data_IF_643607434221
#
_entry.id   IF_643607434221
#
_cell.length_a   1.000
_cell.length_b   1.000
_cell.length_c   1.000
_cell.angle_alpha   90.00
_cell.angle_beta   90.00
_cell.angle_gamma   90.00
#
_symmetry.space_group_name_H-M   'P 1'
#
loop_
_entity.id
_entity.type
_entity.pdbx_description
1 polymer ?
#
# COMPACT_ATOMS: atom_id res chain seq x y z
N UNK A 1 -31.07 17.33 -9.91
CA UNK A 1 -31.18 16.67 -8.76
C UNK A 1 -30.96 15.35 -9.31
N UNK A 2 -30.45 15.32 -10.38
CA UNK A 2 -29.49 13.68 -11.52
C UNK A 2 -27.83 13.96 -10.87
N UNK A 3 -27.55 15.00 -10.31
CA UNK A 3 -25.88 14.98 -9.71
C UNK A 3 -25.56 14.43 -8.48
N UNK A 4 -26.58 14.83 -7.49
CA UNK A 4 -25.96 13.81 -5.98
C UNK A 4 -26.10 12.96 -6.25
N UNK A 5 -26.81 11.93 -7.01
CA UNK A 5 -27.48 10.22 -6.65
C UNK A 5 -26.45 9.80 -7.60
N UNK A 6 -25.74 9.97 -8.30
CA UNK A 6 -24.11 9.70 -9.18
C UNK A 6 -22.99 9.79 -8.79
N UNK A 7 -23.23 10.38 -7.37
CA UNK A 7 -21.86 11.54 -6.49
C UNK A 7 -22.04 10.31 -5.31
N UNK A 8 -23.10 10.11 -5.40
CA UNK A 8 -23.07 9.21 -4.18
C UNK A 8 -22.71 7.49 -4.28
N UNK A 9 -23.20 7.24 -5.60
CA UNK A 9 -23.16 6.15 -6.12
C UNK A 9 -21.20 5.59 -6.37
N UNK A 10 -20.79 6.73 -6.79
CA UNK A 10 -19.26 6.76 -6.94
C UNK A 10 -18.48 6.46 -5.52
N UNK A 11 -19.28 7.61 -4.57
CA UNK A 11 -18.84 7.25 -3.43
C UNK A 11 -18.56 6.42 -2.95
N UNK A 12 -19.71 5.33 -2.49
CA UNK A 12 -20.23 4.16 -1.67
C UNK A 12 -19.06 3.05 -2.70
N UNK A 13 -18.84 3.30 -4.24
CA UNK A 13 -18.10 2.55 -5.04
C UNK A 13 -16.49 2.55 -4.60
N UNK A 14 -15.75 3.69 -4.35
CA UNK A 14 -14.72 3.81 -3.67
C UNK A 14 -14.84 3.52 -2.15
N UNK A 15 -15.61 3.26 -1.23
CA UNK A 15 -15.47 3.27 -0.12
C UNK A 15 -15.85 1.43 0.29
N UNK A 16 -15.98 0.85 -1.26
CA UNK A 16 -16.17 -1.13 -1.29
C UNK A 16 -14.60 -1.01 -1.35
N UNK A 17 -13.96 -0.24 -2.17
CA UNK A 17 -11.87 -0.99 -1.91
C UNK A 17 -11.55 -0.86 -0.39
N UNK A 18 -12.34 -0.34 0.47
CA UNK A 18 -11.57 -0.31 1.67
C UNK A 18 -11.47 -1.65 2.38
N UNK A 19 -10.85 -1.98 3.75
CA UNK A 19 -11.07 -3.24 4.39
C UNK A 19 -12.13 -2.97 5.24
N UNK A 20 -13.39 -4.12 5.78
CA UNK A 20 -14.40 -4.46 6.56
C UNK A 20 -13.92 -3.51 6.92
N UNK A 21 -13.07 -3.22 8.07
CA UNK A 21 -13.17 -2.76 9.43
C UNK A 21 -11.69 -2.50 9.81
N UNK A 22 -11.27 -1.37 10.71
CA UNK A 22 -10.06 -1.29 11.23
C UNK A 22 -10.00 -1.08 12.78
N UNK A 23 -8.95 -1.16 13.21
CA UNK A 23 -9.04 -1.10 14.93
C UNK A 23 -8.87 0.60 14.87
N UNK A 24 -9.00 0.83 15.55
CA UNK A 24 -8.39 2.59 16.42
C UNK A 24 -7.30 2.35 17.48
N UNK A 25 -6.52 3.31 17.57
CA UNK A 25 -5.82 3.52 18.35
C UNK A 25 -6.15 2.93 19.84
N UNK A 26 -7.33 3.27 20.39
CA UNK A 26 -7.76 2.57 21.68
C UNK A 26 -7.85 0.81 21.69
N UNK A 27 -7.75 0.36 20.08
CA UNK A 27 -8.08 -1.03 20.09
C UNK A 27 -9.37 -1.41 19.52
N UNK A 28 -10.58 -0.29 19.37
CA UNK A 28 -11.78 -0.60 19.24
C UNK A 28 -11.79 -1.11 17.73
N UNK A 29 -12.97 -1.81 17.31
CA UNK A 29 -13.17 -1.79 15.93
C UNK A 29 -14.43 -1.21 15.31
N UNK A 30 -13.78 -0.47 14.18
CA UNK A 30 -14.83 0.42 13.60
C UNK A 30 -14.88 0.08 12.27
N UNK A 31 -16.12 -0.28 11.34
CA UNK A 31 -16.23 0.32 9.78
C UNK A 31 -15.45 1.09 9.15
N UNK A 32 -14.74 0.54 8.26
CA UNK A 32 -13.79 1.30 7.25
C UNK A 32 -14.72 2.34 6.88
N UNK A 33 -15.88 2.65 6.12
CA UNK A 33 -16.32 3.35 5.80
C UNK A 33 -16.81 4.63 6.46
N UNK A 34 -17.11 4.45 7.57
CA UNK A 34 -17.05 5.79 8.71
C UNK A 34 -15.79 6.31 9.26
N UNK A 35 -14.59 5.80 9.09
CA UNK A 35 -13.17 6.15 9.33
C UNK A 35 -12.48 6.11 8.43
N UNK A 36 -12.33 6.43 7.23
CA UNK A 36 -11.61 5.98 6.18
C UNK A 36 -10.29 6.44 6.21
N UNK A 37 -10.03 7.90 6.78
CA UNK A 37 -8.60 8.22 6.47
C UNK A 37 -7.70 7.26 7.70
N UNK A 38 -7.96 7.26 8.72
CA UNK A 38 -7.86 6.42 9.49
C UNK A 38 -7.19 5.04 9.70
N UNK A 39 -8.43 4.52 8.51
CA UNK A 39 -8.22 3.15 8.06
C UNK A 39 -7.00 3.40 7.54
N UNK A 40 -6.86 3.88 6.03
CA UNK A 40 -5.74 3.67 5.29
C UNK A 40 -4.67 3.79 5.89
N UNK A 41 -4.66 4.89 7.01
CA UNK A 41 -3.18 5.58 7.52
C UNK A 41 -2.32 4.04 8.34
N UNK A 42 -3.81 2.82 8.81
CA UNK A 42 -3.61 2.25 9.76
C UNK A 42 -3.22 1.02 8.99
N UNK A 43 -3.61 1.20 7.71
CA UNK A 43 -3.14 0.21 6.48
C UNK A 43 -1.88 0.02 6.19
N UNK A 44 -1.18 1.08 5.99
CA UNK A 44 -0.21 1.60 5.22
C UNK A 44 0.51 1.92 6.63
N UNK A 45 0.90 1.24 8.09
CA UNK A 45 1.47 2.07 8.88
C UNK A 45 3.10 1.50 9.06
N UNK A 46 4.21 2.01 9.26
CA UNK A 46 5.20 1.99 9.24
C UNK A 46 5.75 1.58 10.74
N UNK A 47 5.05 2.48 11.74
CA UNK A 47 5.83 2.95 13.02
C UNK A 47 6.57 1.93 13.61
N UNK A 48 5.92 0.86 13.44
CA UNK A 48 7.03 -0.67 14.29
C UNK A 48 8.11 -1.21 13.59
N UNK A 49 7.99 -0.54 11.93
CA UNK A 49 9.30 -0.62 11.23
C UNK A 49 10.40 0.55 11.32
N UNK A 50 9.61 1.73 11.64
CA UNK A 50 10.22 2.78 12.04
C UNK A 50 11.40 2.73 13.14
N UNK A 51 10.70 2.53 14.16
CA UNK A 51 11.28 2.52 15.15
C UNK A 51 12.66 1.12 15.40
N UNK A 52 12.51 0.55 14.48
CA UNK A 52 13.74 -0.41 13.85
C UNK A 52 14.59 -0.20 13.18
N UNK A 53 14.33 1.28 12.34
CA UNK A 53 14.95 1.12 10.54
C UNK A 53 16.26 1.40 11.38
N UNK A 54 16.94 1.90 12.21
CA UNK A 54 18.86 1.99 12.17
C UNK A 54 19.00 0.72 13.10
N UNK A 55 18.58 -0.48 12.56
CA UNK A 55 18.67 -1.98 12.84
C UNK A 55 18.54 -3.11 11.76
N UNK A 56 17.96 -1.89 10.66
CA UNK A 56 18.01 -2.63 9.78
C UNK A 56 19.06 -2.88 8.41
N UNK A 57 20.05 -2.03 8.62
CA UNK A 57 21.49 -2.32 7.96
C UNK A 57 22.30 -3.99 7.97
N UNK A 58 21.31 -4.28 9.66
CA UNK A 58 21.81 -5.93 9.81
C UNK A 58 21.18 -6.77 9.17
N UNK A 59 20.08 -6.33 8.86
CA UNK A 59 19.16 -7.52 7.96
C UNK A 59 19.39 -7.35 6.57
N UNK A 60 20.76 -6.25 6.05
CA UNK A 60 20.89 -6.70 3.95
C UNK A 60 20.85 -5.12 3.71
N UNK A 61 21.31 -5.10 2.54
CA UNK A 61 21.41 -3.62 1.80
C UNK A 61 20.01 -3.37 1.29
N UNK A 62 19.90 -2.13 1.18
CA UNK A 62 18.34 -1.48 0.49
C UNK A 62 18.31 -1.58 -0.97
N UNK A 63 18.21 -3.10 -1.72
CA UNK A 63 18.30 -2.93 -3.04
C UNK A 63 16.47 -3.69 -2.99
N UNK A 64 15.77 -3.55 -4.27
CA UNK A 64 14.49 -3.91 -4.57
C UNK A 64 14.57 -5.42 -4.52
N UNK A 65 13.51 -5.82 -3.77
CA UNK A 65 13.20 -7.01 -3.20
C UNK A 65 13.62 -7.86 -4.85
N UNK A 66 14.19 -9.20 -4.58
CA UNK A 66 14.01 -10.13 -6.04
C UNK A 66 12.96 -10.14 -6.34
N UNK A 67 12.55 -10.63 -8.39
CA UNK A 67 11.51 -11.28 -8.47
C UNK A 67 10.77 -12.32 -8.05
N UNK A 68 9.47 -12.57 -8.04
CA UNK A 68 8.33 -13.70 -6.79
C UNK A 68 9.04 -14.65 -7.28
N UNK A 69 9.44 -15.48 -8.71
CA UNK A 69 9.50 -16.74 -9.57
C UNK A 69 11.28 -17.16 -8.51
N UNK A 70 12.22 -16.03 -8.82
CA UNK A 70 13.57 -16.02 -8.13
C UNK A 70 13.46 -16.19 -6.21
N UNK A 71 12.34 -15.88 -5.46
CA UNK A 71 11.80 -16.26 -3.94
C UNK A 71 11.28 -17.38 -4.05
N UNK A 72 10.92 -18.60 -4.94
CA UNK A 72 10.41 -19.68 -5.34
C UNK A 72 11.92 -20.52 -5.49
N UNK A 73 12.31 -20.02 -6.15
CA UNK A 73 14.13 -20.90 -6.12
C UNK A 73 14.71 -20.82 -5.65
N UNK A 74 14.55 -20.10 -4.48
CA UNK A 74 15.34 -19.51 -3.45
C UNK A 74 14.93 -20.50 -2.04
N UNK A 75 13.75 -21.15 -2.31
CA UNK A 75 12.85 -21.76 -1.52
C UNK A 75 12.20 -21.04 -0.60
N UNK A 76 11.68 -19.74 -1.01
CA UNK A 76 11.13 -18.75 -0.17
C UNK A 76 9.48 -19.37 -0.50
N UNK A 77 8.46 -19.72 0.47
CA UNK A 77 7.14 -19.62 0.10
C UNK A 77 6.74 -18.80 0.66
N UNK A 78 5.51 -18.17 -0.05
CA UNK A 78 4.41 -17.11 -0.25
C UNK A 78 3.70 -17.34 1.03
N UNK A 79 3.73 -16.40 2.21
CA UNK A 79 2.82 -15.80 3.18
C UNK A 79 2.44 -14.86 3.16
N UNK A 80 0.76 -14.99 2.97
CA UNK A 80 -0.11 -13.85 2.57
C UNK A 80 -0.21 -13.41 4.28
N UNK A 81 0.15 -11.87 4.67
CA UNK A 81 -0.02 -10.61 5.95
C UNK A 81 -0.97 -9.29 5.23
N UNK A 82 -1.82 -9.39 6.07
CA UNK A 82 -1.91 -7.61 5.89
C UNK A 82 -1.08 -6.65 6.46
N UNK A 83 -0.55 -6.73 7.24
CA UNK A 83 0.47 -6.07 7.93
C UNK A 83 1.75 -5.13 7.48
N UNK A 84 1.65 -4.01 6.79
CA UNK A 84 2.87 -3.30 6.29
C UNK A 84 4.18 -3.81 7.00
N UNK A 85 4.00 -3.44 8.11
CA UNK A 85 5.15 -3.49 9.29
C UNK A 85 6.26 -4.72 8.80
N UNK A 86 5.91 -5.86 7.74
CA UNK A 86 6.36 -7.18 8.12
C UNK A 86 6.17 -7.34 6.51
N UNK A 87 5.77 -6.63 5.28
CA UNK A 87 5.58 -6.69 4.16
C UNK A 87 7.48 -6.77 4.07
N UNK A 88 7.69 -7.89 3.12
CA UNK A 88 8.97 -8.44 2.18
C UNK A 88 9.67 -9.27 3.85
N UNK A 89 9.58 -9.15 4.67
CA UNK A 89 10.46 -10.16 5.71
C UNK A 89 9.98 -11.15 5.26
N UNK A 90 11.97 -12.09 5.55
CA UNK A 90 11.94 -13.22 5.03
C UNK A 90 12.11 -13.96 6.45
N UNK A 91 11.66 -15.52 6.87
CA UNK A 91 12.23 -16.21 7.42
C UNK A 91 12.80 -17.81 6.85
N UNK A 92 13.46 -18.85 7.48
CA UNK A 92 13.52 -19.65 6.56
C UNK A 92 12.67 -20.37 5.84
N UNK A 93 12.96 -20.26 4.73
CA UNK A 93 11.81 -20.67 3.90
C UNK A 93 10.18 -20.23 3.84
N UNK A 94 10.46 -18.74 4.06
CA UNK A 94 9.11 -17.98 3.49
C UNK A 94 9.28 -16.57 3.71
N UNK A 95 8.65 -15.97 2.96
CA UNK A 95 8.52 -14.69 2.98
C UNK A 95 6.94 -14.10 2.91
N UNK A 96 7.09 -13.26 3.49
CA UNK A 96 5.44 -12.43 4.27
C UNK A 96 5.56 -11.34 3.22
N UNK A 97 4.46 -11.17 2.91
CA UNK A 97 3.91 -10.15 1.58
C UNK A 97 2.44 -9.92 1.68
N UNK A 98 1.88 -8.70 1.83
CA UNK A 98 0.72 -8.11 1.94
C UNK A 98 0.49 -7.64 0.32
N UNK A 99 -0.82 -7.91 0.45
CA UNK A 99 -1.52 -8.35 -0.81
C UNK A 99 -1.77 -6.79 -0.99
N UNK A 100 -1.65 -6.52 -2.26
CA UNK A 100 -1.92 -4.86 -2.68
C UNK A 100 -3.61 -4.53 -2.48
N UNK A 101 -3.63 -3.51 -1.78
CA UNK A 101 -5.05 -3.20 -1.03
C UNK A 101 -5.55 -2.54 -2.36
N UNK A 102 -6.75 -2.89 -2.77
CA UNK A 102 -7.24 -2.20 -4.36
C UNK A 102 -7.47 -0.63 -4.21
N UNK A 103 -7.72 0.00 -3.02
CA UNK A 103 -7.54 1.22 -3.48
C UNK A 103 -6.81 1.81 -3.49
N UNK A 104 -5.62 1.17 -3.19
CA UNK A 104 -3.94 2.12 -4.18
C UNK A 104 -3.97 1.81 -5.50
N UNK A 105 -4.81 0.77 -6.36
CA UNK A 105 -5.00 0.78 -7.65
C UNK A 105 -5.61 1.87 -8.15
N UNK A 106 -6.71 2.44 -7.38
CA UNK A 106 -7.94 3.66 -7.66
C UNK A 106 -7.44 4.58 -7.79
N UNK A 107 -6.85 5.90 -9.07
CA UNK A 107 -6.61 7.04 -9.15
C UNK A 107 -7.35 7.89 -8.34
N UNK A 108 -8.74 7.82 -7.89
CA UNK A 108 -9.48 8.77 -7.40
C UNK A 108 -9.22 8.67 -5.80
N UNK A 109 -8.68 7.52 -5.06
CA UNK A 109 -8.56 7.64 -3.88
C UNK A 109 -6.99 7.94 -3.82
N UNK A 110 -6.42 7.93 -4.56
CA UNK A 110 -4.70 8.51 -4.45
C UNK A 110 -5.40 10.55 -4.11
N UNK A 111 -5.98 10.65 -5.22
CA UNK A 111 -6.61 12.37 -5.01
C UNK A 111 -7.25 13.05 -4.05
N UNK A 112 -8.10 12.25 -3.37
CA UNK A 112 -8.95 12.33 -2.48
C UNK A 112 -7.81 12.12 -0.80
N UNK A 113 -7.25 10.88 -0.94
CA UNK A 113 -7.12 10.36 0.53
C UNK A 113 -5.35 10.55 0.84
N UNK A 114 -4.55 10.20 -0.34
CA UNK A 114 -3.51 10.21 -0.42
C UNK A 114 -2.36 11.66 -1.04
N UNK A 115 -3.18 12.86 -1.19
CA UNK A 115 -2.30 13.81 -2.04
C UNK A 115 -2.85 14.62 -1.47
N UNK A 116 -2.02 15.82 -0.77
CA UNK A 116 -2.02 17.54 -0.42
C UNK A 116 -2.80 17.96 -1.57
N UNK A 117 -3.99 18.91 -0.69
CA UNK A 117 -4.38 20.06 -1.05
C UNK A 117 -3.99 20.96 -2.16
N UNK A 118 -4.77 21.27 -2.83
CA UNK A 118 -3.84 22.21 -4.63
C UNK A 118 -3.24 23.37 -3.62
N UNK A 119 -3.78 23.75 -2.70
CA UNK A 119 -3.48 24.70 -1.44
C UNK A 119 -1.99 24.59 -0.89
N UNK A 120 -1.82 23.40 -0.75
CA UNK A 120 -0.77 23.17 0.02
C UNK A 120 0.85 23.80 -0.08
N UNK A 121 1.39 24.59 0.48
CA UNK A 121 2.71 25.56 0.50
C UNK A 121 3.77 24.25 0.87
N UNK A 122 3.67 23.53 0.64
CA UNK A 122 4.28 21.75 0.48
C UNK A 122 5.65 22.35 0.03
N UNK A 123 6.59 23.30 0.47
CA UNK A 123 8.13 22.70 -0.40
C UNK A 123 8.83 21.51 0.16
N UNK A 124 9.56 21.25 -0.99
CA UNK A 124 10.49 20.08 -0.56
C UNK A 124 11.27 19.96 0.66
N UNK A 125 11.65 21.15 1.49
CA UNK A 125 13.32 21.30 1.92
C UNK A 125 13.33 22.34 3.03
N UNK A 126 11.84 22.35 3.58
CA UNK A 126 12.04 22.81 5.31
C UNK A 126 11.04 21.73 6.31
N UNK A 127 12.21 21.37 7.93
CA UNK A 127 11.88 20.94 8.41
C UNK A 127 11.49 21.69 9.51
N UNK A 128 10.61 22.74 9.45
CA UNK A 128 10.30 23.69 10.54
C UNK A 128 8.49 22.82 10.87
N UNK A 129 8.87 22.04 11.85
CA UNK A 129 8.03 21.31 12.13
C UNK A 129 6.27 22.10 13.13
N UNK A 130 5.50 22.45 12.54
CA UNK A 130 4.16 22.82 12.99
C UNK A 130 3.55 22.27 12.64
N UNK A 131 3.33 20.90 13.45
CA UNK A 131 1.84 19.93 12.32
C UNK A 131 0.60 20.84 11.96
N UNK A 132 0.89 20.14 10.15
CA UNK A 132 0.10 20.69 9.51
C UNK A 132 -0.72 18.78 9.12
N UNK A 133 -2.41 18.95 9.32
CA UNK A 133 -2.87 17.62 8.91
C UNK A 133 -2.14 17.29 7.33
N UNK A 134 -1.58 18.10 6.79
CA UNK A 134 -0.81 17.81 5.68
C UNK A 134 0.40 16.94 5.48
N UNK A 135 0.88 17.02 6.43
CA UNK A 135 2.39 16.39 6.58
C UNK A 135 1.61 14.52 6.31
N UNK A 136 0.92 14.79 7.37
CA UNK A 136 0.45 12.87 7.21
C UNK A 136 -0.09 12.51 5.74
N UNK A 137 -0.98 13.03 5.02
CA UNK A 137 -1.17 12.93 3.53
C UNK A 137 0.32 12.70 2.94
N UNK A 138 1.30 13.28 2.91
CA UNK A 138 2.95 13.06 2.24
C UNK A 138 3.10 11.79 2.85
N UNK A 139 3.60 11.93 3.79
CA UNK A 139 3.58 10.37 4.40
C UNK A 139 2.71 9.13 4.05
N UNK A 140 1.77 9.07 4.21
CA UNK A 140 0.87 8.17 3.46
C UNK A 140 1.29 8.06 2.04
N UNK A 141 1.32 8.83 1.10
CA UNK A 141 1.80 9.04 -0.55
C UNK A 141 3.42 8.11 -0.12
N UNK A 142 3.82 8.54 0.51
CA UNK A 142 5.56 8.09 0.16
C UNK A 142 5.25 6.65 0.99
N UNK A 143 4.51 6.52 1.71
CA UNK A 143 4.51 4.97 2.34
C UNK A 143 3.97 4.16 1.14
N UNK A 144 2.54 4.79 0.48
CA UNK A 144 1.77 3.89 -0.46
C UNK A 144 2.41 3.59 -1.71
N UNK A 145 3.62 4.53 -2.64
CA UNK A 145 5.00 4.71 -3.32
C UNK A 145 5.97 3.13 -3.08
N UNK A 146 6.44 3.44 -1.52
CA UNK A 146 7.59 2.22 -1.58
C UNK A 146 7.23 0.92 -1.57
N UNK A 147 5.53 1.21 -1.23
CA UNK A 147 5.03 -0.44 -1.24
C UNK A 147 4.38 -0.70 -2.93
N UNK A 148 4.09 0.05 -3.39
CA UNK A 148 4.22 -0.30 -5.26
C UNK A 148 5.24 -0.73 -5.97
N UNK A 149 6.12 0.41 -5.43
CA UNK A 149 7.58 0.22 -5.91
C UNK A 149 8.21 -1.19 -6.02
N UNK A 150 8.10 -1.80 -4.44
CA UNK A 150 8.73 -3.35 -3.73
C UNK A 150 7.85 -4.11 -4.88
N UNK A 151 6.31 -4.37 -5.63
CA UNK A 151 5.57 -4.58 -6.12
C UNK A 151 5.90 -4.54 -7.44
N UNK A 152 6.25 -3.69 -8.27
CA UNK A 152 6.82 -3.49 -9.50
C UNK A 152 8.17 -4.20 -9.10
N UNK A 153 9.48 -4.66 -8.45
CA UNK A 153 10.42 -5.32 -8.53
C UNK A 153 10.23 -7.05 -8.38
N UNK A 154 8.71 -7.21 -7.76
CA UNK A 154 8.76 -8.50 -7.29
C UNK A 154 7.89 -9.52 -8.55
N UNK A 155 7.19 -8.00 -9.27
CA UNK A 155 6.48 -8.73 -10.51
C UNK A 155 6.54 -7.83 -11.82
N UNK A 156 8.17 -8.25 -12.24
CA UNK A 156 9.01 -7.29 -13.24
C UNK A 156 8.48 -8.58 -14.38
N UNK A 157 8.30 -9.83 -14.37
CA UNK A 157 7.64 -10.30 -15.59
C UNK A 157 6.29 -10.88 -15.67
N UNK A 158 5.89 -11.62 -16.42
CA UNK A 158 4.65 -12.41 -16.69
C UNK A 158 4.45 -13.72 -15.77
N UNK A 159 5.57 -14.16 -15.58
CA UNK A 159 5.67 -15.30 -14.94
C UNK A 159 5.45 -14.66 -12.99
N UNK A 160 6.13 -13.65 -13.41
CA UNK A 160 5.94 -13.22 -11.17
C UNK A 160 4.39 -13.13 -11.38
N UNK A 161 4.01 -12.04 -12.36
CA UNK A 161 2.45 -11.99 -12.48
C UNK A 161 1.73 -13.01 -12.18
N UNK A 162 1.74 -14.04 -13.15
CA UNK A 162 0.71 -15.51 -13.24
C UNK A 162 0.88 -15.99 -11.32
N UNK A 163 2.40 -16.03 -10.75
CA UNK A 163 2.72 -16.55 -9.57
C UNK A 163 1.70 -15.38 -8.49
N UNK A 164 2.35 -14.19 -8.61
CA UNK A 164 1.21 -13.46 -8.00
C UNK A 164 -0.45 -13.55 -7.74
N UNK A 165 -0.96 -13.75 -8.63
CA UNK A 165 -2.56 -14.12 -8.97
C UNK A 165 -2.91 -15.02 -8.50
N UNK A 166 -2.27 -16.67 -8.24
CA UNK A 166 -1.98 -17.60 -7.61
C UNK A 166 -1.78 -17.01 -6.28
N UNK A 167 -1.10 -16.53 -5.66
CA UNK A 167 -0.89 -16.46 -4.18
C UNK A 167 -1.62 -15.21 -4.04
N UNK A 168 -2.53 -14.83 -4.73
CA UNK A 168 -3.70 -13.69 -4.20
C UNK A 168 -3.22 -12.56 -3.74
N UNK A 169 -2.00 -12.27 -4.12
CA UNK A 169 -1.16 -10.90 -3.97
C UNK A 169 -2.04 -10.06 -4.92
N UNK A 170 -2.03 -9.95 -5.97
CA UNK A 170 -2.92 -9.40 -6.95
C UNK A 170 -4.29 -9.40 -7.03
N UNK A 171 -5.28 -8.25 -7.51
CA UNK A 171 -6.35 -8.28 -7.53
C UNK A 171 -6.86 -9.42 -8.98
N UNK A 172 -7.97 -10.09 -8.83
CA UNK A 172 -8.54 -10.82 -9.86
C UNK A 172 -8.30 -10.55 -11.47
N UNK A 173 -9.27 -9.22 -11.42
CA UNK A 173 -9.47 -8.07 -12.27
C UNK A 173 -8.20 -7.94 -12.63
N UNK A 174 -7.24 -7.80 -12.52
CA UNK A 174 -6.18 -6.69 -13.49
C UNK A 174 -5.60 -7.85 -14.16
N UNK A 175 -4.90 -7.24 -15.26
CA UNK A 175 -4.62 -8.37 -16.75
C UNK A 175 -3.10 -7.68 -16.90
N UNK A 176 -1.66 -8.62 -17.25
CA UNK A 176 -0.53 -8.50 -17.36
C UNK A 176 -0.63 -6.87 -18.12
N UNK A 177 -1.29 -6.94 -19.38
CA UNK A 177 -1.36 -5.35 -19.69
C UNK A 177 -1.31 -4.06 -19.20
N UNK A 178 -2.57 -4.56 -18.16
CA UNK A 178 -2.83 -3.00 -17.19
C UNK A 178 -1.93 -3.10 -16.17
N UNK A 179 -1.51 -4.10 -15.22
CA UNK A 179 -0.12 -3.92 -14.51
C UNK A 179 1.05 -3.35 -15.33
N UNK A 180 1.51 -3.65 -16.30
CA UNK A 180 2.71 -3.15 -16.94
C UNK A 180 2.13 -1.00 -17.26
N UNK A 181 0.87 -1.23 -17.64
CA UNK A 181 0.45 0.47 -17.55
C UNK A 181 0.60 1.05 -16.52
N UNK A 182 0.31 0.16 -14.98
CA UNK A 182 0.05 0.97 -13.94
C UNK A 182 1.62 1.28 -13.57
N UNK A 183 2.72 0.16 -13.91
CA UNK A 183 3.71 0.61 -13.33
C UNK A 183 4.59 1.60 -14.28
N UNK A 184 4.15 2.27 -15.10
CA UNK A 184 4.74 3.00 -16.22
C UNK A 184 4.31 3.97 -16.08
N UNK A 185 3.13 4.55 -14.93
CA UNK A 185 2.44 5.81 -14.55
C UNK A 185 3.05 6.78 -13.14
#
# INVERSE_FOLDING_TARGET
EHGADASRHDHDQLLSLLPASCRTESGDLTAAGRQVTPCVEKELDLQRLASIHSWLWVTGRDMPPRPLHHQLVLGRGIVIMERMDIHLVSTTGRMFLKPIPHFLLEPQLWTKYLSCGRECGCSSDKDDAQGCTQERGRGIRQRSLGFLFSYAALISQESDFRISKESRLLSPEISWPGWRIFVEQ
#
